data_IF_510433665287
#
_entry.id   IF_510433665287
#
_cell.length_a   1.000
_cell.length_b   1.000
_cell.length_c   1.000
_cell.angle_alpha   90.00
_cell.angle_beta   90.00
_cell.angle_gamma   90.00
#
_symmetry.space_group_name_H-M   'P 1'
#
loop_
_entity.id
_entity.type
_entity.pdbx_description
1 polymer ?
#
# COMPACT_ATOMS: atom_id res chain seq x y z
N UNK A 1 -36.90 -45.20 -6.98
CA UNK A 1 -35.67 -45.06 -6.49
C UNK A 1 -35.28 -43.91 -7.51
N UNK A 2 -34.99 -42.62 -6.77
CA UNK A 2 -34.50 -41.35 -7.45
C UNK A 2 -33.48 -41.43 -6.32
N UNK A 3 -31.88 -41.66 -7.01
CA UNK A 3 -30.71 -40.97 -6.25
C UNK A 3 -30.28 -39.28 -6.99
N UNK A 4 -30.38 -38.60 -5.53
CA UNK A 4 -29.66 -37.14 -5.82
C UNK A 4 -28.66 -37.06 -5.93
N UNK A 5 -28.21 -36.73 -6.99
CA UNK A 5 -26.53 -36.38 -6.89
C UNK A 5 -26.39 -34.72 -6.03
N UNK A 6 -25.72 -34.65 -4.88
CA UNK A 6 -25.06 -33.60 -3.92
C UNK A 6 -24.03 -33.10 -5.31
N UNK A 7 -23.48 -31.98 -5.52
CA UNK A 7 -22.57 -31.68 -6.59
C UNK A 7 -22.18 -30.49 -5.41
N UNK A 8 -21.16 -31.04 -4.93
CA UNK A 8 -20.31 -30.06 -3.95
C UNK A 8 -19.10 -29.06 -4.92
N UNK A 9 -19.45 -27.85 -4.94
CA UNK A 9 -18.65 -26.74 -5.53
C UNK A 9 -17.74 -26.00 -4.45
N UNK A 10 -16.94 -26.79 -4.57
CA UNK A 10 -15.68 -26.00 -3.96
C UNK A 10 -15.02 -24.56 -4.63
N UNK A 11 -15.78 -23.60 -3.79
CA UNK A 11 -15.32 -22.35 -4.04
C UNK A 11 -13.48 -22.07 -3.85
N UNK A 12 -13.19 -21.55 -5.37
CA UNK A 12 -11.93 -21.14 -4.93
C UNK A 12 -12.17 -19.52 -4.50
N UNK A 13 -11.34 -19.13 -3.07
CA UNK A 13 -11.33 -18.05 -2.72
C UNK A 13 -9.87 -17.23 -3.66
N UNK A 14 -10.17 -16.51 -4.50
CA UNK A 14 -9.52 -15.52 -4.82
C UNK A 14 -8.97 -14.96 -3.87
N UNK A 15 -7.52 -14.93 -3.37
CA UNK A 15 -6.49 -14.16 -2.49
C UNK A 15 -6.50 -12.58 -3.33
N UNK A 16 -6.75 -11.85 -3.63
CA UNK A 16 -6.39 -10.25 -4.39
C UNK A 16 -5.20 -10.36 -2.99
N UNK A 17 -4.02 -10.81 -3.58
CA UNK A 17 -3.00 -10.27 -3.00
C UNK A 17 -2.36 -8.63 -3.91
N UNK A 18 -2.60 -7.87 -2.72
CA UNK A 18 -1.72 -6.82 -2.68
C UNK A 18 -0.65 -6.75 -3.54
N UNK A 19 -0.44 -6.16 -4.78
CA UNK A 19 1.50 -6.67 -5.62
C UNK A 19 1.73 -5.68 -4.60
N UNK A 20 2.94 -6.18 -4.01
CA UNK A 20 3.95 -5.27 -3.68
C UNK A 20 4.62 -4.49 -4.59
N UNK A 21 4.48 -3.49 -4.11
CA UNK A 21 5.07 -2.15 -5.13
C UNK A 21 6.65 -2.12 -6.13
N UNK A 22 6.57 -2.65 -7.24
CA UNK A 22 7.38 -3.29 -7.73
C UNK A 22 7.91 -1.47 -8.41
N UNK A 23 9.53 -1.20 -7.73
CA UNK A 23 10.16 -0.33 -8.40
C UNK A 23 11.12 -0.66 -9.96
N UNK A 24 11.04 -0.32 -11.13
CA UNK A 24 11.70 -0.88 -11.76
C UNK A 24 12.91 -1.16 -11.69
N UNK A 25 13.28 -2.33 -11.61
CA UNK A 25 15.00 -3.05 -11.06
C UNK A 25 15.30 -3.45 -12.54
N UNK A 26 16.85 -3.12 -12.48
CA UNK A 26 17.50 -3.42 -14.05
C UNK A 26 17.60 -4.56 -13.52
N UNK A 27 17.31 -5.85 -14.93
CA UNK A 27 17.89 -7.03 -14.40
C UNK A 27 19.13 -8.25 -13.92
N UNK A 28 19.85 -6.98 -14.01
CA UNK A 28 21.62 -7.44 -14.67
C UNK A 28 22.09 -7.18 -13.10
N UNK A 29 21.38 -7.34 -11.35
CA UNK A 29 21.98 -7.60 -10.34
C UNK A 29 20.98 -8.91 -9.59
N UNK A 30 20.64 -9.94 -10.46
CA UNK A 30 20.18 -11.26 -9.68
C UNK A 30 21.53 -12.18 -8.98
N UNK A 31 22.15 -11.79 -9.50
CA UNK A 31 23.70 -12.64 -9.20
C UNK A 31 24.05 -12.79 -7.72
N UNK A 32 24.45 -11.48 -7.91
CA UNK A 32 25.08 -10.89 -6.25
C UNK A 32 23.96 -11.36 -5.30
N UNK A 33 22.67 -10.90 -5.59
CA UNK A 33 21.68 -11.08 -4.44
C UNK A 33 21.21 -13.20 -3.76
N UNK A 34 21.65 -13.65 -5.06
CA UNK A 34 21.99 -15.14 -5.29
C UNK A 34 22.74 -15.62 -4.34
N UNK A 35 23.85 -14.65 -4.39
CA UNK A 35 24.84 -14.94 -3.93
C UNK A 35 24.70 -15.25 -2.05
N UNK A 36 24.02 -13.64 -1.96
CA UNK A 36 23.32 -13.51 -0.37
C UNK A 36 22.09 -14.63 -0.06
N UNK A 37 21.71 -15.24 -1.02
CA UNK A 37 20.62 -16.23 -0.84
C UNK A 37 21.33 -17.69 -0.29
N UNK A 38 22.69 -17.79 -0.78
CA UNK A 38 23.04 -18.33 -1.03
C UNK A 38 23.75 -18.40 0.21
N UNK A 39 24.15 -17.59 1.04
CA UNK A 39 24.67 -17.41 2.21
C UNK A 39 23.95 -18.03 3.36
N UNK A 40 22.69 -17.17 3.49
CA UNK A 40 21.73 -17.22 4.07
C UNK A 40 20.85 -18.93 4.64
N UNK A 41 21.19 -19.41 2.86
CA UNK A 41 20.91 -20.78 3.35
C UNK A 41 21.80 -21.46 3.58
N UNK A 42 22.76 -21.48 3.95
CA UNK A 42 23.76 -22.42 4.41
C UNK A 42 23.32 -23.16 5.33
N UNK A 43 23.63 -24.29 5.68
CA UNK A 43 23.24 -25.39 7.26
C UNK A 43 23.52 -25.13 8.72
N UNK A 44 24.20 -23.41 8.70
CA UNK A 44 24.79 -23.02 9.79
C UNK A 44 23.73 -21.89 10.33
N UNK A 45 22.84 -20.89 8.99
CA UNK A 45 21.94 -20.12 9.62
C UNK A 45 20.80 -21.24 10.50
N UNK A 46 20.33 -20.16 11.64
CA UNK A 46 19.46 -20.12 12.65
C UNK A 46 18.32 -19.41 12.53
N UNK A 47 17.57 -20.01 11.66
CA UNK A 47 16.14 -19.73 10.66
C UNK A 47 14.96 -19.35 11.60
N UNK A 48 15.61 -20.00 13.08
CA UNK A 48 14.66 -19.15 14.32
C UNK A 48 15.26 -17.51 14.98
N UNK A 49 16.25 -16.86 13.88
CA UNK A 49 16.41 -15.89 14.21
C UNK A 49 17.30 -15.28 12.70
N UNK A 50 15.89 -15.56 11.94
CA UNK A 50 16.74 -15.19 10.70
C UNK A 50 17.59 -13.71 10.20
N UNK A 51 16.31 -12.91 11.28
CA UNK A 51 16.74 -11.48 10.77
C UNK A 51 18.06 -11.28 12.07
N UNK A 52 18.88 -11.80 12.36
CA UNK A 52 19.80 -11.83 13.50
C UNK A 52 21.28 -12.55 12.43
N UNK A 53 20.82 -12.38 11.43
CA UNK A 53 22.17 -13.38 10.41
C UNK A 53 22.42 -12.45 9.38
N UNK A 54 23.77 -12.08 9.57
CA UNK A 54 24.12 -10.81 8.08
C UNK A 54 23.52 -10.79 6.70
N UNK A 55 24.03 -12.50 6.32
CA UNK A 55 23.57 -12.67 4.89
C UNK A 55 22.11 -12.54 4.69
N UNK A 56 21.02 -13.30 5.63
CA UNK A 56 19.64 -12.69 5.45
C UNK A 56 19.45 -11.87 5.47
N UNK A 57 19.94 -10.88 6.14
CA UNK A 57 19.83 -9.44 6.04
C UNK A 57 19.49 -8.75 4.75
N UNK A 58 21.10 -9.03 4.31
CA UNK A 58 21.50 -7.98 3.38
C UNK A 58 20.38 -9.04 2.08
N UNK A 59 20.06 -10.63 1.88
CA UNK A 59 19.32 -10.71 0.98
C UNK A 59 18.32 -10.38 0.89
N UNK A 60 17.62 -10.09 2.27
CA UNK A 60 16.11 -9.53 2.27
C UNK A 60 16.06 -8.31 1.72
N UNK A 61 17.06 -7.33 1.69
CA UNK A 61 17.26 -5.68 1.32
C UNK A 61 16.91 -6.09 0.08
N UNK A 62 18.31 -7.05 -0.70
CA UNK A 62 18.32 -6.92 -1.68
C UNK A 62 17.27 -7.79 -2.87
N UNK A 63 16.45 -8.23 -2.09
CA UNK A 63 14.83 -9.00 -2.59
C UNK A 63 14.05 -8.15 -2.72
N UNK A 64 13.93 -6.81 -2.21
CA UNK A 64 12.93 -6.15 -2.22
C UNK A 64 13.39 -5.06 -3.43
N UNK A 65 12.16 -4.30 -3.58
CA UNK A 65 11.23 -4.41 -3.80
C UNK A 65 9.91 -5.52 -4.30
N UNK A 66 10.67 -6.28 -5.53
CA UNK A 66 9.71 -7.39 -5.82
C UNK A 66 9.88 -8.46 -5.01
N UNK A 67 10.14 -8.97 -3.90
CA UNK A 67 10.14 -9.38 -2.90
C UNK A 67 10.09 -8.77 -1.31
N UNK A 68 9.11 -8.53 -0.82
CA UNK A 68 8.85 -8.16 0.68
C UNK A 68 9.35 -9.09 1.66
N UNK A 69 9.88 -8.79 2.76
CA UNK A 69 10.41 -9.44 3.91
C UNK A 69 9.77 -10.68 4.11
N UNK A 70 8.63 -10.62 4.29
CA UNK A 70 7.41 -11.85 4.64
C UNK A 70 7.64 -13.07 3.69
N UNK A 71 7.66 -12.55 2.37
CA UNK A 71 7.71 -13.68 0.89
C UNK A 71 9.75 -14.26 0.61
N UNK A 72 10.60 -13.38 1.77
CA UNK A 72 11.76 -13.89 1.91
C UNK A 72 12.05 -15.07 2.52
N UNK A 73 11.54 -14.83 4.13
CA UNK A 73 11.01 -15.73 5.18
C UNK A 73 10.19 -16.98 5.15
N UNK A 74 9.64 -16.97 3.99
CA UNK A 74 8.69 -17.69 3.37
C UNK A 74 9.51 -19.20 2.63
N UNK A 75 10.25 -17.89 1.70
CA UNK A 75 11.00 -18.91 0.61
C UNK A 75 12.14 -19.84 1.28
N UNK A 76 12.86 -19.00 2.57
CA UNK A 76 14.11 -19.93 2.87
C UNK A 76 13.37 -20.65 3.86
N UNK A 77 11.88 -21.15 4.13
CA UNK A 77 11.56 -22.03 4.95
C UNK A 77 11.64 -21.54 6.61
N UNK A 78 11.86 -20.37 6.85
CA UNK A 78 12.13 -19.82 7.89
C UNK A 78 10.31 -19.30 8.19
N UNK A 79 10.13 -19.55 10.12
CA UNK A 79 8.98 -19.06 10.89
C UNK A 79 8.70 -17.85 9.94
N UNK A 80 7.37 -17.60 10.06
CA UNK A 80 6.73 -16.04 9.54
C UNK A 80 6.94 -15.38 11.45
N UNK A 81 6.74 -15.57 12.23
CA UNK A 81 6.86 -15.25 13.51
C UNK A 81 8.44 -14.93 14.12
N UNK A 82 9.23 -14.16 13.21
CA UNK A 82 10.46 -13.65 13.32
C UNK A 82 10.50 -12.99 14.73
N UNK A 83 11.66 -13.43 15.92
CA UNK A 83 11.96 -12.17 16.64
C UNK A 83 12.58 -11.06 16.25
N UNK A 84 12.59 -9.89 16.69
CA UNK A 84 12.71 -8.51 16.26
C UNK A 84 14.30 -8.72 16.30
N UNK A 85 14.70 -7.96 14.81
CA UNK A 85 16.39 -7.41 15.13
C UNK A 85 16.52 -7.07 16.32
N UNK A 86 18.08 -7.47 16.58
CA UNK A 86 18.44 -7.28 17.68
C UNK A 86 19.33 -5.92 17.29
N UNK A 87 19.37 -4.78 18.29
CA UNK A 87 20.00 -3.49 17.91
C UNK A 87 21.50 -3.78 18.17
N UNK A 88 22.00 -4.85 19.01
CA UNK A 88 23.66 -4.98 18.84
C UNK A 88 24.39 -5.67 17.84
N UNK A 89 22.94 -6.20 16.92
CA UNK A 89 23.30 -7.07 15.68
C UNK A 89 23.10 -5.87 14.90
N UNK A 90 22.35 -4.48 14.71
CA UNK A 90 22.38 -4.09 13.76
C UNK A 90 23.43 -2.91 14.01
N UNK A 91 24.02 -2.56 14.90
CA UNK A 91 25.21 -2.07 15.69
C UNK A 91 26.25 -2.72 14.63
N UNK A 92 26.43 -3.99 15.00
CA UNK A 92 27.71 -5.28 14.15
C UNK A 92 27.71 -4.57 12.53
N UNK A 93 26.56 -4.55 12.12
CA UNK A 93 26.42 -4.62 10.34
C UNK A 93 26.85 -2.79 10.25
N UNK A 94 26.47 -1.73 11.22
CA UNK A 94 26.37 -0.42 11.14
C UNK A 94 28.02 0.05 11.29
N UNK A 95 29.00 -0.62 11.75
CA UNK A 95 30.15 -0.12 12.13
C UNK A 95 30.53 0.18 13.70
N UNK A 96 29.13 -0.02 14.26
CA UNK A 96 29.24 0.28 15.99
C UNK A 96 28.26 1.68 15.78
N UNK A 97 27.59 2.31 14.82
CA UNK A 97 26.50 3.77 14.84
C UNK A 97 25.79 3.02 14.94
N UNK A 98 24.57 4.12 15.85
CA UNK A 98 22.95 3.77 15.85
C UNK A 98 22.34 3.81 14.78
N UNK A 99 23.09 4.17 13.52
CA UNK A 99 21.78 4.32 12.07
C UNK A 99 22.98 3.21 11.26
N UNK A 100 22.29 2.93 10.60
CA UNK A 100 22.91 2.52 9.18
C UNK A 100 23.43 3.49 7.79
N UNK A 101 24.57 3.63 7.34
CA UNK A 101 24.97 4.94 6.45
C UNK A 101 24.59 4.03 5.36
N UNK A 102 24.64 4.14 3.73
CA UNK A 102 24.82 3.40 2.25
C UNK A 102 26.35 3.33 2.33
N UNK A 103 27.16 3.56 2.59
CA UNK A 103 28.57 2.89 2.93
C UNK A 103 28.34 1.88 3.80
N UNK A 104 27.95 2.34 4.91
CA UNK A 104 28.02 1.18 5.91
C UNK A 104 27.31 0.14 5.57
N UNK A 105 26.18 0.41 4.82
CA UNK A 105 25.44 -0.97 4.13
C UNK A 105 26.25 -1.32 2.66
N UNK A 106 26.91 -0.83 2.16
CA UNK A 106 27.67 -1.26 0.81
C UNK A 106 28.78 -1.85 1.82
N UNK A 107 29.70 -1.84 2.72
CA UNK A 107 31.19 -2.69 2.73
C UNK A 107 30.23 -3.99 3.76
N UNK A 108 28.96 -4.03 4.32
CA UNK A 108 28.34 -5.21 4.79
C UNK A 108 28.03 -5.88 3.67
N UNK A 109 26.99 -5.39 2.76
CA UNK A 109 26.62 -6.07 1.49
C UNK A 109 28.18 -7.05 0.42
N UNK A 110 29.08 -5.81 0.28
CA UNK A 110 30.18 -6.49 -0.52
C UNK A 110 31.29 -7.60 0.83
N UNK A 111 31.44 -7.05 1.83
CA UNK A 111 31.89 -7.83 2.47
C UNK A 111 31.35 -9.38 2.87
N UNK A 112 29.91 -9.75 3.66
CA UNK A 112 29.37 -11.12 3.51
C UNK A 112 29.37 -11.48 1.71
N UNK A 113 29.74 -10.50 0.69
CA UNK A 113 29.31 -11.63 -0.58
C UNK A 113 31.38 -12.44 -0.74
N UNK A 114 32.41 -11.65 -0.08
CA UNK A 114 33.44 -12.10 -0.09
C UNK A 114 33.80 -12.72 0.69
N UNK A 115 32.97 -13.26 1.67
CA UNK A 115 32.98 -14.77 2.62
C UNK A 115 32.43 -15.98 2.16
N UNK A 116 31.84 -15.74 1.14
CA UNK A 116 30.64 -15.98 0.82
C UNK A 116 31.15 -16.86 -0.17
N UNK A 117 31.06 -18.90 -0.26
CA UNK A 117 31.93 -19.53 -1.04
C UNK A 117 30.82 -19.41 -2.48
N UNK A 118 32.02 -19.20 -4.02
CA UNK A 118 31.55 -18.62 -5.15
C UNK A 118 30.96 -17.33 -5.24
N UNK A 119 30.66 -16.66 -3.82
CA UNK A 119 29.97 -15.50 -4.35
C UNK A 119 30.64 -14.51 -5.77
N UNK A 120 29.49 -14.22 -6.40
CA UNK A 120 28.91 -13.06 -7.67
C UNK A 120 28.99 -11.57 -6.49
N UNK A 121 29.61 -10.66 -7.40
CA UNK A 121 29.73 -9.54 -7.28
C UNK A 121 29.03 -8.43 -8.01
N UNK A 122 27.90 -7.88 -7.20
CA UNK A 122 27.03 -6.89 -7.42
C UNK A 122 27.75 -5.98 -9.23
N UNK A 123 26.85 -6.20 -10.72
CA UNK A 123 27.56 -6.02 -11.55
C UNK A 123 28.15 -4.10 -11.54
N UNK A 124 27.48 -3.43 -10.63
CA UNK A 124 28.08 -2.01 -10.47
C UNK A 124 27.96 -1.66 -9.12
N UNK A 125 28.07 -0.96 -8.23
CA UNK A 125 28.05 -0.38 -6.86
C UNK A 125 26.57 0.22 -6.63
N UNK A 126 26.26 0.90 -7.91
CA UNK A 126 24.60 1.43 -8.08
C UNK A 126 23.16 0.63 -7.73
N UNK A 127 23.59 -0.54 -8.14
CA UNK A 127 22.91 -1.43 -7.91
C UNK A 127 22.68 -1.64 -6.46
N UNK A 128 23.30 -2.08 -5.45
CA UNK A 128 23.49 -1.88 -4.39
C UNK A 128 23.01 -0.89 -3.29
N UNK A 129 23.05 0.53 -4.15
CA UNK A 129 23.06 1.27 -4.01
C UNK A 129 21.56 1.85 -3.75
N UNK A 130 20.76 1.39 -4.85
CA UNK A 130 19.28 1.33 -5.28
C UNK A 130 18.45 0.16 -4.04
N UNK A 131 19.57 -1.17 -3.68
CA UNK A 131 18.47 -1.31 -2.80
C UNK A 131 18.64 -0.54 -1.26
N UNK A 132 19.55 0.22 -0.90
CA UNK A 132 19.64 0.75 0.42
C UNK A 132 18.63 2.05 -0.12
N UNK A 133 18.38 2.99 -0.95
CA UNK A 133 17.52 3.73 -1.50
C UNK A 133 15.98 3.24 -1.29
N UNK A 134 15.83 2.06 -1.79
CA UNK A 134 14.65 1.27 -1.23
C UNK A 134 14.14 1.15 0.01
N UNK A 135 14.98 1.28 1.06
CA UNK A 135 14.84 0.95 2.57
C UNK A 135 14.54 2.38 2.98
N UNK A 136 15.30 3.43 2.88
CA UNK A 136 15.31 4.91 2.97
C UNK A 136 13.91 5.53 2.50
N UNK A 137 13.85 4.93 1.24
CA UNK A 137 12.22 5.62 0.87
C UNK A 137 10.93 5.07 2.04
N UNK A 138 11.33 3.81 2.41
CA UNK A 138 9.97 3.44 2.64
C UNK A 138 9.96 3.70 4.44
N UNK A 139 11.40 3.98 5.07
CA UNK A 139 11.57 4.63 6.33
C UNK A 139 11.65 6.30 6.38
N UNK A 140 11.68 6.86 5.32
CA UNK A 140 11.52 8.12 5.21
C UNK A 140 12.42 9.38 5.64
N UNK A 141 14.35 8.19 5.37
CA UNK A 141 15.26 8.88 5.08
C UNK A 141 16.15 9.24 3.96
N UNK A 142 15.54 9.49 2.71
CA UNK A 142 15.92 9.54 1.54
C UNK A 142 17.22 11.01 1.74
N UNK A 143 16.93 12.11 2.83
CA UNK A 143 17.60 12.99 2.55
C UNK A 143 18.79 12.76 3.35
N UNK A 144 19.31 11.73 3.89
CA UNK A 144 20.63 11.77 4.89
C UNK A 144 21.10 10.08 4.64
N UNK A 145 20.32 9.33 4.00
CA UNK A 145 20.27 7.70 3.63
C UNK A 145 21.02 7.32 5.12
N UNK A 146 20.97 7.55 5.99
CA UNK A 146 20.97 6.97 7.25
C UNK A 146 19.77 6.75 8.54
N UNK A 147 19.44 5.65 7.92
CA UNK A 147 18.15 4.61 8.69
C UNK A 147 18.44 4.42 10.26
N UNK A 148 17.71 4.55 10.99
CA UNK A 148 18.38 4.55 12.48
C UNK A 148 17.65 2.74 12.58
N UNK A 149 18.30 2.41 13.79
CA UNK A 149 17.84 1.03 13.92
C UNK A 149 16.84 1.27 14.18
N UNK A 150 15.78 1.31 14.57
CA UNK A 150 14.04 1.46 14.94
C UNK A 150 13.41 1.52 13.15
N UNK A 151 13.72 2.31 12.57
CA UNK A 151 13.47 2.40 11.43
C UNK A 151 13.62 0.99 10.61
N UNK A 152 14.91 0.38 10.73
CA UNK A 152 15.64 -0.55 9.65
C UNK A 152 14.63 -1.98 10.29
N UNK A 153 14.75 -2.02 11.48
CA UNK A 153 13.63 -2.90 12.14
C UNK A 153 12.42 -3.42 12.22
N UNK A 154 11.78 -2.32 12.01
CA UNK A 154 10.47 -1.80 11.38
C UNK A 154 10.23 -2.45 10.41
N UNK A 155 10.71 -1.95 9.64
CA UNK A 155 10.76 -2.04 7.79
C UNK A 155 10.82 -3.54 7.76
N UNK A 156 11.99 -4.77 8.25
CA UNK A 156 11.76 -6.06 8.65
C UNK A 156 10.67 -6.75 8.78
N UNK A 157 9.70 -5.92 10.11
CA UNK A 157 8.83 -6.71 10.56
C UNK A 157 7.33 -5.68 9.86
N UNK A 158 7.14 -5.12 9.48
CA UNK A 158 5.78 -4.31 9.00
C UNK A 158 5.96 -3.74 7.76
N UNK A 159 7.06 -4.17 6.51
CA UNK A 159 7.12 -3.45 5.35
C UNK A 159 5.94 -4.82 4.78
N UNK A 160 5.59 -5.86 5.03
CA UNK A 160 5.00 -6.86 4.61
C UNK A 160 3.20 -6.78 5.24
N UNK A 161 3.42 -6.28 5.62
CA UNK A 161 1.82 -5.88 6.21
C UNK A 161 1.08 -4.99 5.51
N UNK A 162 -0.18 -6.40 5.46
CA UNK A 162 -1.23 -5.14 4.65
C UNK A 162 -0.93 -3.66 4.87
N UNK A 163 -1.27 -2.50 3.82
CA UNK A 163 -1.37 -1.14 4.07
C UNK A 163 -0.50 -0.53 5.03
N UNK A 164 0.74 -1.40 5.26
CA UNK A 164 1.64 -0.48 5.09
C UNK A 164 2.34 0.25 4.35
N UNK A 165 2.30 1.16 4.18
CA UNK A 165 3.13 2.23 3.02
C UNK A 165 4.22 2.51 3.48
N UNK A 166 5.67 2.77 2.25
CA UNK A 166 6.59 3.48 2.58
C UNK A 166 6.41 5.24 2.35
N UNK A 167 7.36 5.41 3.41
CA UNK A 167 6.99 7.16 3.67
C UNK A 167 6.94 8.15 2.48
N UNK A 168 8.13 7.09 1.19
CA UNK A 168 8.22 8.49 -0.06
C UNK A 168 7.85 6.78 -0.96
N UNK A 169 7.54 7.35 -2.24
CA UNK A 169 7.16 6.27 -3.34
C UNK A 169 9.18 6.08 -3.77
N UNK A 170 10.15 6.82 -3.34
CA UNK A 170 11.30 6.42 -4.04
C UNK A 170 12.49 7.93 -3.35
N UNK A 171 13.32 6.91 -3.22
CA UNK A 171 14.41 8.57 -3.17
C UNK A 171 15.11 9.39 -4.18
N UNK A 172 15.00 8.61 -5.57
CA UNK A 172 14.62 9.58 -6.32
C UNK A 172 13.23 10.46 -6.67
N UNK A 173 13.82 11.62 -6.84
CA UNK A 173 12.14 12.66 -7.02
C UNK A 173 11.69 12.75 -8.52
N UNK A 174 12.25 11.76 -9.33
CA UNK A 174 11.51 11.83 -10.68
C UNK A 174 10.99 10.43 -10.79
N UNK A 175 11.56 9.56 -10.20
CA UNK A 175 11.02 7.95 -9.99
C UNK A 175 9.62 7.81 -9.24
N UNK A 176 10.15 8.85 -7.90
CA UNK A 176 9.09 8.90 -7.12
C UNK A 176 7.52 9.68 -7.65
N UNK A 177 7.53 10.72 -8.37
CA UNK A 177 6.73 11.79 -9.51
C UNK A 177 5.68 10.57 -10.66
N UNK A 178 6.79 9.02 -11.27
CA UNK A 178 6.10 8.46 -11.57
C UNK A 178 5.74 7.04 -11.03
N UNK A 179 5.50 7.08 -10.11
CA UNK A 179 5.31 6.09 -9.43
C UNK A 179 4.01 6.13 -8.76
N UNK A 180 2.98 5.17 -8.84
CA UNK A 180 1.75 5.33 -8.29
C UNK A 180 1.90 5.03 -6.45
N UNK A 181 1.58 6.01 -5.61
CA UNK A 181 1.51 5.96 -4.08
C UNK A 181 0.73 4.89 -3.43
N UNK A 182 1.53 3.85 -2.84
CA UNK A 182 0.87 3.17 -2.05
C UNK A 182 -0.08 3.94 -1.10
N UNK A 183 -1.34 2.97 -1.09
CA UNK A 183 -2.26 3.67 0.06
C UNK A 183 -2.30 3.10 1.06
N UNK A 184 -2.43 4.21 2.43
CA UNK A 184 -1.89 3.15 3.93
C UNK A 184 -3.56 2.49 3.83
N UNK A 185 -3.56 1.38 4.25
CA UNK A 185 -4.70 0.49 4.98
C UNK A 185 -4.78 -0.25 5.85
N UNK A 186 -6.10 0.00 6.86
CA UNK A 186 -5.87 -0.90 8.08
C UNK A 186 -6.09 -1.96 7.48
N UNK A 187 -5.63 -2.71 8.69
CA UNK A 187 -5.40 -4.47 8.43
C UNK A 187 -7.53 -4.84 8.71
N UNK A 188 -7.94 -4.29 8.77
CA UNK A 188 -9.28 -4.29 8.66
C UNK A 188 -10.01 -3.91 7.36
N UNK A 189 -9.03 -3.65 6.44
CA UNK A 189 -9.38 -3.38 5.04
C UNK A 189 -8.82 -4.87 4.29
N UNK A 190 -10.13 -5.42 3.94
CA UNK A 190 -9.74 -7.27 3.17
C UNK A 190 -9.54 -6.60 1.54
N UNK A 191 -9.86 -5.76 1.29
CA UNK A 191 -9.56 -5.29 -0.23
C UNK A 191 -10.71 -4.57 -0.86
N UNK A 192 -11.96 -3.83 0.08
CA UNK A 192 -12.77 -3.30 0.17
C UNK A 192 -13.16 -2.35 -0.43
N UNK A 193 -11.38 -1.34 0.16
CA UNK A 193 -11.45 -0.01 -0.99
C UNK A 193 -11.39 -0.40 -1.83
N UNK A 194 -9.96 -1.28 -2.26
CA UNK A 194 -10.03 -1.46 -3.60
C UNK A 194 -11.28 -2.02 -4.78
N UNK A 195 -11.54 -2.76 -4.08
CA UNK A 195 -13.22 -2.38 -4.84
C UNK A 195 -13.73 -1.70 -4.95
N UNK A 196 -14.69 -0.79 -4.12
CA UNK A 196 -15.08 0.49 -4.27
C UNK A 196 -14.15 1.21 -5.19
N UNK A 197 -13.05 1.77 -4.92
CA UNK A 197 -12.36 2.26 -6.29
C UNK A 197 -12.46 1.39 -7.46
N UNK A 198 -12.29 0.51 -7.86
CA UNK A 198 -12.79 -0.12 -9.09
C UNK A 198 -13.47 0.33 -9.56
N UNK A 199 -15.16 0.21 -8.70
CA UNK A 199 -16.09 0.39 -9.09
C UNK A 199 -16.77 2.08 -9.62
N UNK A 200 -15.73 3.12 -8.96
CA UNK A 200 -15.49 4.36 -9.28
C UNK A 200 -14.89 4.58 -11.14
N UNK A 201 -14.41 3.55 -11.08
CA UNK A 201 -13.41 3.56 -12.89
C UNK A 201 -14.25 3.79 -14.09
N UNK A 202 -15.73 3.31 -13.40
CA UNK A 202 -16.97 2.73 -14.36
C UNK A 202 -17.25 4.48 -14.78
N UNK A 203 -17.61 5.57 -14.03
CA UNK A 203 -17.99 6.95 -13.54
C UNK A 203 -16.97 8.33 -13.06
N UNK A 204 -15.57 7.90 -13.40
CA UNK A 204 -14.86 9.05 -13.31
C UNK A 204 -14.59 9.54 -14.03
N UNK A 205 -14.78 9.22 -15.69
CA UNK A 205 -14.74 10.16 -16.74
C UNK A 205 -16.27 11.30 -16.61
N UNK A 206 -16.76 11.24 -15.97
CA UNK A 206 -18.27 12.19 -15.64
C UNK A 206 -17.96 13.04 -14.42
N UNK A 207 -16.49 13.10 -13.65
CA UNK A 207 -16.26 13.87 -12.68
C UNK A 207 -16.03 12.84 -11.51
N UNK A 208 -15.41 13.21 -10.39
CA UNK A 208 -14.57 12.12 -9.68
C UNK A 208 -15.87 12.65 -8.40
N UNK A 209 -16.47 13.84 -8.29
CA UNK A 209 -17.30 14.09 -7.62
C UNK A 209 -18.98 14.11 -8.02
N UNK A 210 -18.83 13.73 -8.72
CA UNK A 210 -20.26 13.63 -9.72
C UNK A 210 -20.86 12.03 -9.36
N UNK A 211 -20.37 11.26 -9.21
CA UNK A 211 -20.42 9.73 -8.72
C UNK A 211 -20.57 9.31 -7.04
N UNK A 212 -21.47 8.42 -6.94
CA UNK A 212 -21.68 7.35 -5.58
C UNK A 212 -20.25 7.10 -5.27
N UNK A 213 -19.53 6.27 -5.63
CA UNK A 213 -18.93 5.21 -5.64
C UNK A 213 -17.35 5.86 -5.57
N UNK A 214 -17.04 6.93 -6.67
CA UNK A 214 -16.10 7.83 -6.46
C UNK A 214 -15.81 8.63 -5.13
N UNK A 215 -17.12 9.08 -4.69
CA UNK A 215 -16.71 9.92 -3.58
C UNK A 215 -16.91 8.85 -2.25
N UNK A 216 -17.62 7.78 -2.48
CA UNK A 216 -17.21 6.50 -1.22
C UNK A 216 -15.12 5.74 -1.58
N UNK A 217 -14.78 5.85 -2.50
CA UNK A 217 -13.51 5.69 -3.14
C UNK A 217 -12.56 6.75 -1.92
N UNK A 218 -12.90 7.79 -2.19
CA UNK A 218 -12.35 9.24 -1.74
C UNK A 218 -12.18 9.13 -0.58
N UNK A 219 -13.18 8.87 0.02
CA UNK A 219 -13.02 8.50 1.81
C UNK A 219 -11.94 7.75 2.01
N UNK A 220 -12.82 6.37 1.44
CA UNK A 220 -11.40 5.26 2.08
C UNK A 220 -9.45 5.64 1.68
N UNK A 221 -9.67 7.02 0.98
CA UNK A 221 -8.47 7.09 0.87
C UNK A 221 -7.91 8.40 1.66
N UNK A 222 -8.64 8.60 2.74
CA UNK A 222 -8.54 9.90 3.61
C UNK A 222 -7.01 9.49 4.35
N UNK A 223 -6.86 8.12 4.73
CA UNK A 223 -4.66 8.19 5.35
C UNK A 223 -3.80 8.78 3.65
N UNK A 224 -4.38 8.71 2.59
CA UNK A 224 -3.64 9.35 1.45
C UNK A 224 -3.83 10.23 1.24
N UNK A 225 -4.33 10.41 0.03
CA UNK A 225 -5.31 11.79 -0.69
C UNK A 225 -5.92 11.36 -1.62
N UNK A 226 -6.92 11.96 -2.17
CA UNK A 226 -7.96 11.72 -3.55
C UNK A 226 -7.32 11.93 -4.63
N UNK A 227 -6.03 12.72 -4.29
CA UNK A 227 -5.67 13.02 -5.63
C UNK A 227 -4.35 11.28 -5.90
N UNK A 228 -4.06 10.86 -4.49
CA UNK A 228 -3.28 9.64 -5.21
C UNK A 228 -4.60 8.48 -5.45
N UNK A 229 -6.02 8.70 -4.85
CA UNK A 229 -7.15 8.13 -5.90
C UNK A 229 -6.78 8.07 -7.21
N UNK A 230 -7.15 9.34 -7.81
CA UNK A 230 -6.89 9.31 -9.00
C UNK A 230 -6.11 9.08 -9.83
N UNK A 231 -4.60 9.13 -9.21
CA UNK A 231 -3.76 7.85 -10.60
C UNK A 231 -3.60 6.58 -10.28
N UNK A 232 -4.96 6.10 -9.17
CA UNK A 232 -5.40 4.66 -9.14
C UNK A 232 -6.34 4.55 -10.11
N UNK A 233 -7.12 5.47 -10.04
CA UNK A 233 -8.47 5.10 -11.18
C UNK A 233 -8.13 5.16 -12.77
N UNK A 234 -7.23 6.33 -12.94
CA UNK A 234 -6.96 6.36 -14.46
C UNK A 234 -6.00 5.77 -14.80
N UNK A 235 -6.29 5.06 -15.83
CA UNK A 235 -4.98 3.72 -16.93
C UNK A 235 -3.77 4.99 -17.50
N UNK A 236 -2.74 4.23 -17.27
CA UNK A 236 -1.18 4.78 -17.67
C UNK A 236 -0.92 5.28 -19.03
N UNK A 237 -1.83 4.29 -19.91
CA UNK A 237 -1.76 5.33 -21.19
C UNK A 237 -2.70 6.61 -21.40
N UNK A 238 -3.51 6.81 -19.87
CA UNK A 238 -3.93 8.71 -20.38
C UNK A 238 -3.28 9.66 -20.00
N UNK A 239 -2.96 10.53 -20.83
CA UNK A 239 -1.94 11.48 -20.62
C UNK A 239 -2.38 12.53 -19.57
N UNK A 240 -3.45 12.62 -19.38
CA UNK A 240 -3.98 13.97 -18.93
C UNK A 240 -4.46 13.31 -17.46
N UNK A 241 -3.85 13.55 -16.42
CA UNK A 241 -5.01 12.80 -15.08
C UNK A 241 -5.56 14.47 -13.99
N UNK A 242 -6.75 14.27 -13.94
CA UNK A 242 -6.98 15.14 -13.48
C UNK A 242 -6.64 15.03 -11.79
N UNK A 243 -6.81 15.94 -11.16
CA UNK A 243 -6.30 16.51 -9.64
C UNK A 243 -7.65 17.28 -8.94
N UNK A 244 -7.94 16.43 -7.58
CA UNK A 244 -9.12 17.31 -7.10
C UNK A 244 -9.20 18.67 -7.19
N UNK A 245 -7.73 19.48 -7.40
CA UNK A 245 -8.54 20.97 -8.08
C UNK A 245 -9.20 21.44 -9.28
N UNK A 246 -8.83 20.73 -10.26
CA UNK A 246 -9.35 20.55 -11.52
C UNK A 246 -10.67 20.08 -11.21
N UNK A 247 -11.32 19.27 -10.44
CA UNK A 247 -12.48 18.51 -9.86
C UNK A 247 -13.43 19.65 -9.84
N UNK A 248 -14.35 19.22 -10.44
CA UNK A 248 -15.73 19.72 -9.87
C UNK A 248 -16.54 19.30 -8.86
N UNK A 249 -16.38 20.24 -7.57
CA UNK A 249 -16.77 20.10 -6.24
C UNK A 249 -17.91 19.41 -6.31
N UNK A 250 -18.25 18.54 -4.99
CA UNK A 250 -19.23 17.11 -4.81
C UNK A 250 -20.49 18.08 -5.18
N UNK A 251 -21.52 16.97 -6.14
CA UNK A 251 -22.77 17.62 -6.33
C UNK A 251 -23.56 17.45 -5.08
N UNK A 252 -24.43 18.39 -4.79
CA UNK A 252 -25.61 17.70 -3.90
C UNK A 252 -26.67 16.81 -3.94
N UNK A 253 -27.00 16.32 -5.67
CA UNK A 253 -27.61 14.95 -6.00
C UNK A 253 -26.44 13.80 -5.36
N UNK A 254 -25.76 13.62 -5.37
CA UNK A 254 -24.85 12.69 -4.89
C UNK A 254 -24.88 12.99 -3.51
N UNK A 255 -24.44 13.80 -3.10
CA UNK A 255 -24.80 14.20 -1.60
C UNK A 255 -26.15 13.40 -0.78
N UNK A 256 -27.12 13.69 -1.58
CA UNK A 256 -28.12 13.67 -1.08
C UNK A 256 -28.90 11.86 -0.88
N UNK A 257 -28.33 11.48 -2.21
CA UNK A 257 -28.43 10.04 -2.57
C UNK A 257 -27.80 9.16 -1.36
N UNK A 258 -26.21 9.79 -1.00
CA UNK A 258 -25.50 8.71 -0.10
C UNK A 258 -26.65 9.50 1.42
N UNK A 259 -27.04 10.47 1.85
CA UNK A 259 -27.36 10.73 3.10
C UNK A 259 -28.74 9.96 3.44
N UNK A 260 -29.84 10.08 1.87
CA UNK A 260 -31.15 9.39 1.75
C UNK A 260 -31.94 11.06 2.06
N UNK A 261 -31.20 12.40 1.86
CA UNK A 261 -31.80 13.54 1.60
C UNK A 261 -31.61 14.50 2.97
N UNK A 262 -30.70 13.92 3.84
CA UNK A 262 -30.52 14.37 5.21
C UNK A 262 -29.40 15.73 4.89
N UNK A 263 -29.32 16.59 5.51
CA UNK A 263 -28.93 17.66 5.86
C UNK A 263 -26.85 17.99 5.92
N UNK A 264 -26.75 16.94 6.69
CA UNK A 264 -25.61 16.42 7.30
C UNK A 264 -25.45 14.95 7.13
N UNK A 265 -24.07 14.49 6.66
CA UNK A 265 -23.48 13.44 6.70
C UNK A 265 -23.30 12.76 7.46
N UNK A 266 -23.93 11.67 8.31
CA UNK A 266 -23.94 10.89 9.63
C UNK A 266 -22.73 9.94 9.44
N UNK A 267 -21.46 9.44 10.09
CA UNK A 267 -21.41 8.01 9.82
C UNK A 267 -21.91 6.88 9.75
N UNK A 268 -23.31 6.81 10.20
CA UNK A 268 -24.34 5.34 9.99
C UNK A 268 -24.51 5.69 7.78
N UNK A 269 -24.67 7.35 7.59
CA UNK A 269 -24.98 7.28 6.51
C UNK A 269 -23.73 6.78 5.30
N UNK A 270 -22.61 7.09 5.87
CA UNK A 270 -20.81 6.28 5.28
C UNK A 270 -21.07 5.20 5.56
N UNK A 271 -21.76 4.28 6.93
CA UNK A 271 -22.11 2.88 6.31
C UNK A 271 -22.52 2.28 5.46
N UNK A 272 -23.83 2.83 6.00
CA UNK A 272 -24.44 2.35 4.46
C UNK A 272 -24.08 2.04 3.51
N UNK A 273 -23.98 3.68 2.85
CA UNK A 273 -23.40 3.97 1.42
C UNK A 273 -22.12 2.76 1.40
N UNK A 274 -21.49 2.39 2.04
CA UNK A 274 -20.07 1.92 1.43
C UNK A 274 -20.59 0.61 1.53
N UNK A 275 -21.03 -0.30 2.66
CA UNK A 275 -21.71 -1.48 2.73
C UNK A 275 -22.46 -1.69 0.98
N UNK A 276 -23.37 -0.49 0.80
CA UNK A 276 -24.38 -0.94 0.27
C UNK A 276 -23.37 -0.58 -1.53
N UNK A 277 -22.21 -0.27 -1.64
CA UNK A 277 -21.47 -0.06 -2.73
C UNK A 277 -21.20 -1.51 -2.81
N UNK A 278 -20.57 -2.59 -1.93
CA UNK A 278 -20.01 -3.57 -1.98
C UNK A 278 -21.18 -4.19 -2.15
N UNK A 279 -22.51 -4.50 -2.23
CA UNK A 279 -23.50 -5.11 -2.53
C UNK A 279 -24.09 -5.14 -4.18
N UNK A 280 -23.60 -6.16 -4.94
CA UNK A 280 -24.23 -6.72 -6.23
C UNK A 280 -22.72 -5.56 -6.71
N UNK A 281 -21.71 -5.75 -6.92
CA UNK A 281 -20.43 -4.61 -7.80
C UNK A 281 -20.70 -4.87 -9.05
N UNK A 282 -19.81 -3.80 -9.14
CA UNK A 282 -20.09 -3.60 -11.18
C UNK A 282 -19.50 -4.19 -11.59
N UNK A 283 -19.15 -4.99 -12.76
CA UNK A 283 -18.17 -5.13 -13.50
C UNK A 283 -17.85 -4.58 -15.17
N UNK A 284 -16.70 -4.62 -15.53
CA UNK A 284 -16.66 -4.66 -16.92
C UNK A 284 -17.36 -5.22 -18.15
N UNK A 285 -18.20 -4.54 -18.93
CA UNK A 285 -18.60 -5.17 -20.14
C UNK A 285 -18.03 -5.10 -21.39
N UNK A 286 -16.98 -4.25 -21.36
CA UNK A 286 -16.43 -4.18 -22.12
C UNK A 286 -16.51 -1.93 -22.95
N UNK A 287 -15.22 -1.63 -23.44
CA UNK A 287 -15.61 -0.54 -23.89
C UNK A 287 -14.03 0.04 -23.78
N UNK A 288 -13.85 1.11 -24.12
CA UNK A 288 -12.64 2.40 -23.80
C UNK A 288 -12.67 2.74 -22.34
N UNK A 289 -11.37 3.48 -21.95
CA UNK A 289 -12.08 4.07 -20.50
C UNK A 289 -12.70 5.41 -20.91
N UNK A 290 -13.37 5.74 -19.69
CA UNK A 290 -14.40 6.41 -20.29
C UNK A 290 -15.80 6.33 -20.87
N UNK A 291 -15.92 5.48 -20.94
CA UNK A 291 -16.98 4.66 -22.29
C UNK A 291 -17.35 3.18 -21.96
N UNK A 292 -16.74 2.76 -20.58
CA UNK A 292 -17.06 0.86 -20.37
C UNK A 292 -18.50 0.94 -20.26
N UNK A 293 -19.25 -0.30 -20.13
CA UNK A 293 -20.17 -0.33 -19.95
C UNK A 293 -20.38 -1.58 -19.34
N UNK A 294 -20.74 -0.74 -17.75
CA UNK A 294 -20.67 -1.46 -16.18
C UNK A 294 -22.03 -2.36 -16.68
N UNK A 295 -22.03 -3.61 -16.06
CA UNK A 295 -22.56 -4.38 -15.73
C UNK A 295 -23.17 -4.88 -14.27
N UNK A 296 -24.04 -4.63 -13.79
CA UNK A 296 -24.55 -5.25 -12.17
C UNK A 296 -24.80 -6.80 -11.91
N UNK A 297 -23.61 -7.44 -11.12
CA UNK A 297 -23.15 -8.20 -10.97
C UNK A 297 -24.20 -8.98 -9.77
N UNK A 298 -24.44 -10.40 -9.84
CA UNK A 298 -24.84 -10.51 -8.46
C UNK A 298 -23.98 -11.09 -7.17
N UNK A 299 -22.80 -10.78 -7.35
CA UNK A 299 -21.44 -10.73 -6.64
C UNK A 299 -21.19 -9.76 -5.44
N UNK A 300 -21.03 -10.12 -4.54
CA UNK A 300 -20.69 -9.20 -3.32
C UNK A 300 -19.63 -8.91 -3.35
N UNK A 301 -18.57 -7.79 -3.28
CA UNK A 301 -17.12 -7.25 -2.94
C UNK A 301 -16.62 -7.98 -1.53
N UNK A 302 -15.43 -7.98 -1.11
CA UNK A 302 -15.06 -7.89 0.18
C UNK A 302 -15.75 -6.93 0.86
N UNK A 303 -16.10 -7.07 1.79
CA UNK A 303 -17.11 -6.21 3.29
C UNK A 303 -15.81 -6.13 4.11
N UNK A 304 -15.07 -5.42 4.28
CA UNK A 304 -14.34 -5.06 5.73
C UNK A 304 -14.97 -5.89 6.84
N UNK A 305 -13.06 -6.39 7.11
CA UNK A 305 -13.80 -7.36 8.65
C UNK A 305 -14.14 -6.57 9.73
N UNK A 306 -14.09 -5.36 9.81
CA UNK A 306 -14.71 -4.25 10.91
C UNK A 306 -15.55 -3.05 10.45
N UNK A 307 -16.73 -3.22 10.79
CA UNK A 307 -17.28 -1.39 10.58
C UNK A 307 -16.32 0.15 11.26
N UNK A 308 -15.24 -0.35 12.22
CA UNK A 308 -14.43 0.77 12.33
C UNK A 308 -13.97 0.79 11.15
N UNK A 309 -13.33 0.01 10.20
CA UNK A 309 -12.72 0.51 8.84
C UNK A 309 -13.23 1.62 8.46
N UNK A 310 -14.63 2.06 8.31
CA UNK A 310 -15.35 3.24 7.76
C UNK A 310 -15.17 3.80 8.79
N UNK A 311 -15.23 3.79 10.09
CA UNK A 311 -15.60 4.54 11.42
C UNK A 311 -14.11 5.56 10.75
N UNK A 312 -13.04 4.80 11.04
CA UNK A 312 -11.75 5.30 10.99
C UNK A 312 -11.39 6.74 9.85
N UNK A 313 -11.52 6.23 8.78
CA UNK A 313 -11.85 7.05 7.53
C UNK A 313 -12.63 8.42 7.78
N UNK A 314 -13.82 8.06 8.40
CA UNK A 314 -14.64 8.94 8.64
C UNK A 314 -14.45 10.03 9.60
N UNK A 315 -13.53 8.92 10.29
CA UNK A 315 -13.20 9.99 11.81
C UNK A 315 -11.94 11.19 11.47
N UNK A 316 -10.82 10.80 10.27
CA UNK A 316 -9.96 11.69 9.80
C UNK A 316 -11.17 12.81 8.96
N UNK A 317 -12.00 12.65 8.12
CA UNK A 317 -12.69 13.60 7.72
C UNK A 317 -13.54 14.33 8.91
N UNK A 318 -13.93 13.93 9.43
CA UNK A 318 -14.75 14.43 10.62
C UNK A 318 -13.82 15.50 11.73
N UNK A 319 -12.01 14.96 11.36
CA UNK A 319 -10.66 15.86 12.34
C UNK A 319 -10.87 16.89 11.33
N UNK A 320 -10.28 16.61 9.95
CA UNK A 320 -10.37 17.81 9.35
C UNK A 320 -11.54 18.69 9.10
N UNK A 321 -12.95 18.55 8.68
CA UNK A 321 -13.81 18.90 8.88
C UNK A 321 -14.29 19.95 10.36
N UNK A 322 -13.76 19.44 10.95
CA UNK A 322 -13.95 20.02 12.13
C UNK A 322 -15.30 19.43 13.22
N UNK A 323 -15.37 18.68 12.69
CA UNK A 323 -16.74 17.91 13.66
C UNK A 323 -16.90 16.64 14.07
N UNK A 324 -15.66 16.57 14.97
CA UNK A 324 -15.40 15.30 15.69
C UNK A 324 -16.01 14.73 16.82
N UNK A 325 -17.13 16.25 17.40
CA UNK A 325 -17.96 15.49 18.38
C UNK A 325 -19.28 14.67 17.99
N UNK A 326 -19.57 15.16 16.85
CA UNK A 326 -21.08 14.54 15.90
C UNK A 326 -20.74 13.52 15.49
N UNK A 327 -19.38 14.02 14.11
CA UNK A 327 -19.46 13.05 13.17
C UNK A 327 -20.29 13.07 11.96
N UNK A 328 -21.03 14.44 12.56
CA UNK A 328 -22.15 14.99 11.49
C UNK A 328 -21.77 16.26 10.44
N UNK A 329 -21.15 16.19 9.58
CA UNK A 329 -20.67 16.75 8.17
C UNK A 329 -21.93 17.59 7.35
N UNK A 330 -21.84 18.56 7.13
CA UNK A 330 -22.41 19.31 6.38
C UNK A 330 -22.09 19.60 5.06
N UNK A 331 -22.83 19.31 4.17
CA UNK A 331 -22.53 19.55 2.57
C UNK A 331 -21.54 20.26 2.15
N UNK A 332 -21.34 21.30 2.60
CA UNK A 332 -20.21 22.84 2.55
C UNK A 332 -18.99 22.11 3.03
N UNK A 333 -19.03 21.81 3.93
CA UNK A 333 -18.01 20.97 4.87
C UNK A 333 -17.00 19.83 4.31
N UNK A 334 -18.20 18.89 3.75
CA UNK A 334 -17.96 17.85 3.01
C UNK A 334 -17.26 18.26 1.65
N UNK A 335 -17.50 19.44 1.02
CA UNK A 335 -17.49 19.51 -0.34
C UNK A 335 -15.85 20.05 -0.21
N UNK A 336 -15.90 21.05 0.80
CA UNK A 336 -14.95 21.42 0.82
C UNK A 336 -13.35 20.50 1.30
N UNK A 337 -13.72 19.70 1.75
CA UNK A 337 -12.81 18.41 2.52
C UNK A 337 -12.57 17.80 0.62
N UNK A 338 -13.30 17.14 0.55
CA UNK A 338 -13.03 16.65 -0.67
C UNK A 338 -12.23 17.26 -2.04
N UNK A 339 -12.90 18.71 -2.23
CA UNK A 339 -12.11 20.33 -3.20
C UNK A 339 -10.27 20.07 -2.58
N UNK A 340 -10.11 20.12 -1.37
CA UNK A 340 -9.16 20.92 -0.71
C UNK A 340 -7.96 20.56 -0.05
N UNK A 341 -8.44 19.07 0.47
CA UNK A 341 -7.64 18.16 1.50
C UNK A 341 -6.32 17.67 1.30
N UNK A 342 -6.36 16.85 0.23
CA UNK A 342 -5.28 16.87 -1.08
C UNK A 342 -4.27 17.60 -0.99
N UNK A 343 -4.48 19.10 -0.43
CA UNK A 343 -4.09 20.46 -1.54
C UNK A 343 -3.37 21.20 -0.25
N UNK A 344 -4.21 20.85 0.85
CA UNK A 344 -3.76 21.72 2.21
C UNK A 344 -2.85 21.40 3.53
N UNK A 345 -2.11 20.27 2.94
CA UNK A 345 -1.21 19.75 3.95
C UNK A 345 -1.19 19.95 5.40
N UNK A 346 -3.26 19.64 5.17
CA UNK A 346 -3.47 19.58 7.34
C UNK A 346 -4.16 18.15 6.83
N UNK A 347 -3.21 16.94 7.71
CA UNK A 347 -3.45 15.64 8.15
C UNK A 347 -3.78 15.24 9.39
N UNK A 348 -5.07 15.73 10.19
CA UNK A 348 -5.68 15.40 11.58
C UNK A 348 -5.74 13.98 11.16
N UNK A 349 -5.33 13.50 13.15
CA UNK A 349 -5.57 11.90 13.23
C UNK A 349 -6.97 12.26 13.53
N UNK A 350 -7.61 10.58 13.12
CA UNK A 350 -9.19 10.54 13.51
C UNK A 350 -9.11 10.90 14.70
N UNK A 351 -11.10 11.11 15.05
CA UNK A 351 -11.64 10.88 16.17
C UNK A 351 -12.69 10.00 15.53
#
# INVERSE_FOLDING_TARGET
MFTSMLSVFTFLIATTNASPFVLPRDASDTDSCQSLKNACNANVTDLSHFYNDTACVLFTVCSAPPQVPSAVLFQNGAPADQPRMNESFFMTMSGGQDYMSQQAFIDAYYGQISITPNGTYPSTVDDVIAHWENIAAWTGYCDTLNVPYSNFADWLEYSSVPGVCPAVASCNATIANETLPCVPQPITDNGSCSEVASECVFWVADGLFQNEYCVLSSFCYAEASTDVLLQHLYPSYVSDHPTTASEARLSQAVFYNITGGAQTMSEQNVIDAYYGALTGTWIDLGGPFGAETPGKSNNNGPYPTSTDYVSNFWGIISAWTGFCDTKEIPYDNLADYLSYAATSGYHPAAC
#
